data_IF_223199326716
#
_entry.id   IF_223199326716
#
_cell.length_a   1.000
_cell.length_b   1.000
_cell.length_c   1.000
_cell.angle_alpha   90.00
_cell.angle_beta   90.00
_cell.angle_gamma   90.00
#
_symmetry.space_group_name_H-M   'P 1'
#
loop_
_entity.id
_entity.type
_entity.pdbx_description
1 polymer ?
#
# COMPACT_ATOMS: atom_id res chain seq x y z
N UNK A 1 16.42 11.34 -73.54
CA UNK A 1 14.91 11.46 -72.72
C UNK A 1 14.52 10.23 -72.42
N UNK A 2 15.90 8.94 -71.64
CA UNK A 2 15.30 7.41 -71.22
C UNK A 2 15.27 7.45 -70.05
N UNK A 3 16.43 8.21 -68.98
CA UNK A 3 16.74 7.38 -68.11
C UNK A 3 16.40 7.66 -67.01
N UNK A 4 15.20 8.85 -67.35
CA UNK A 4 14.66 9.48 -65.82
C UNK A 4 13.23 8.89 -65.18
N UNK A 5 12.58 7.97 -66.29
CA UNK A 5 11.26 7.58 -65.90
C UNK A 5 11.52 6.34 -65.18
N UNK A 6 12.82 5.48 -65.02
CA UNK A 6 13.16 4.18 -64.70
C UNK A 6 13.55 4.84 -63.14
N UNK A 7 14.18 5.78 -62.64
CA UNK A 7 14.05 6.25 -61.16
C UNK A 7 12.85 6.15 -60.11
N UNK A 8 11.77 6.34 -60.92
CA UNK A 8 10.46 7.24 -60.37
C UNK A 8 9.72 6.04 -59.97
N UNK A 9 10.06 4.84 -60.26
CA UNK A 9 9.05 3.45 -60.06
C UNK A 9 9.28 2.44 -59.08
N UNK A 10 10.94 2.28 -58.74
CA UNK A 10 11.67 2.06 -58.12
C UNK A 10 11.46 2.30 -56.61
N UNK A 11 11.34 3.70 -57.07
CA UNK A 11 10.86 4.49 -54.92
C UNK A 11 9.60 4.37 -54.67
N UNK A 12 8.59 4.12 -55.84
CA UNK A 12 7.43 3.91 -55.11
C UNK A 12 7.42 2.54 -54.60
N UNK A 13 7.97 1.36 -54.93
CA UNK A 13 7.70 0.44 -54.52
C UNK A 13 8.45 -0.16 -53.53
N UNK A 14 9.79 0.37 -52.79
CA UNK A 14 10.25 0.37 -51.53
C UNK A 14 9.50 0.97 -50.63
N UNK A 15 8.77 1.78 -51.13
CA UNK A 15 7.98 2.32 -49.42
C UNK A 15 6.25 1.79 -49.41
N UNK A 16 6.37 0.45 -49.70
CA UNK A 16 5.20 -0.60 -49.06
C UNK A 16 5.42 -1.45 -48.32
N UNK A 17 6.82 -1.52 -48.16
CA UNK A 17 7.50 -2.67 -47.70
C UNK A 17 7.79 -2.41 -46.14
N UNK A 18 7.69 -1.07 -45.97
CA UNK A 18 7.88 -0.66 -44.34
C UNK A 18 7.00 0.04 -43.39
N UNK A 19 5.71 -0.73 -43.52
CA UNK A 19 4.43 -0.16 -43.19
C UNK A 19 4.16 -1.29 -42.51
N UNK A 20 4.73 -1.67 -40.93
CA UNK A 20 3.88 -3.12 -40.56
C UNK A 20 2.30 -2.48 -40.38
N UNK A 21 1.73 -3.66 -41.13
CA UNK A 21 0.51 -3.70 -40.76
C UNK A 21 -0.33 -3.68 -39.82
N UNK A 22 -0.86 -2.72 -39.59
CA UNK A 22 -1.53 -2.15 -37.88
C UNK A 22 -2.30 -2.69 -38.04
N UNK A 23 -1.93 -3.84 -36.71
CA UNK A 23 -2.57 -5.18 -36.87
C UNK A 23 -4.07 -4.29 -35.74
N UNK A 24 -5.01 -4.53 -36.76
CA UNK A 24 -6.43 -4.30 -35.91
C UNK A 24 -6.32 -4.29 -34.45
N UNK A 25 -6.05 -3.66 -33.61
CA UNK A 25 -5.87 -4.39 -31.83
C UNK A 25 -7.92 -4.55 -31.63
N UNK A 26 -8.14 -5.75 -32.16
CA UNK A 26 -9.21 -6.38 -31.65
C UNK A 26 -10.08 -5.55 -30.26
N UNK A 27 -10.76 -5.09 -30.56
CA UNK A 27 -10.85 -4.52 -29.27
C UNK A 27 -11.47 -5.73 -28.24
N UNK A 28 -10.11 -5.36 -27.22
CA UNK A 28 -10.36 -6.87 -26.22
C UNK A 28 -12.15 -7.47 -25.66
N UNK A 29 -12.25 -8.19 -25.84
CA UNK A 29 -13.75 -8.52 -25.35
C UNK A 29 -14.40 -8.24 -24.34
N UNK A 30 -15.56 -7.62 -24.23
CA UNK A 30 -16.10 -6.99 -22.80
C UNK A 30 -16.54 -8.29 -22.00
N UNK A 31 -16.45 -8.88 -21.07
CA UNK A 31 -17.17 -10.04 -20.41
C UNK A 31 -18.51 -9.70 -20.51
N UNK A 32 -19.62 -10.42 -21.05
CA UNK A 32 -20.76 -10.45 -20.61
C UNK A 32 -21.45 -11.90 -19.41
N UNK A 33 -22.72 -11.38 -18.95
CA UNK A 33 -23.27 -12.30 -18.04
C UNK A 33 -23.18 -13.87 -18.42
N UNK A 34 -23.81 -13.71 -19.85
CA UNK A 34 -23.86 -15.42 -20.48
C UNK A 34 -22.59 -16.44 -20.26
N UNK A 35 -21.44 -15.27 -20.63
CA UNK A 35 -19.90 -16.09 -20.66
C UNK A 35 -19.78 -16.27 -19.19
N UNK A 36 -20.11 -15.44 -17.99
CA UNK A 36 -19.67 -15.54 -16.58
C UNK A 36 -20.10 -17.30 -16.26
N UNK A 37 -21.81 -17.13 -16.35
CA UNK A 37 -22.54 -18.40 -15.84
C UNK A 37 -21.71 -19.55 -16.63
N UNK A 38 -21.50 -19.69 -18.10
CA UNK A 38 -21.22 -20.39 -18.87
C UNK A 38 -19.94 -20.87 -18.16
N UNK A 39 -18.71 -20.33 -17.95
CA UNK A 39 -17.56 -20.70 -16.94
C UNK A 39 -18.02 -20.90 -15.90
N UNK A 40 -18.82 -20.36 -14.65
CA UNK A 40 -19.14 -20.94 -13.92
C UNK A 40 -20.00 -22.20 -13.73
N UNK A 41 -20.87 -22.80 -14.86
CA UNK A 41 -21.22 -24.18 -15.08
C UNK A 41 -20.25 -25.17 -15.51
N UNK A 42 -18.98 -24.64 -16.04
CA UNK A 42 -17.97 -25.30 -16.09
C UNK A 42 -16.86 -25.34 -15.00
N UNK A 43 -17.15 -24.47 -13.83
CA UNK A 43 -16.26 -24.52 -12.90
C UNK A 43 -16.94 -25.95 -11.95
N UNK A 44 -18.24 -25.56 -11.63
CA UNK A 44 -19.16 -26.76 -10.84
C UNK A 44 -18.22 -27.93 -11.24
N UNK A 45 -18.95 -28.21 -12.64
CA UNK A 45 -18.31 -29.79 -13.39
C UNK A 45 -17.23 -30.21 -12.70
N UNK A 46 -16.70 -29.12 -12.34
CA UNK A 46 -14.54 -29.51 -12.67
C UNK A 46 -14.14 -29.98 -11.29
N UNK A 47 -15.24 -29.08 -10.11
CA UNK A 47 -14.94 -29.12 -8.87
C UNK A 47 -15.28 -30.42 -7.99
N UNK A 48 -13.92 -31.11 -7.54
CA UNK A 48 -13.67 -31.99 -6.78
C UNK A 48 -15.13 -32.81 -5.64
N UNK A 49 -15.46 -31.17 -5.25
CA UNK A 49 -16.00 -31.51 -4.03
C UNK A 49 -17.79 -31.14 -4.60
N UNK A 50 -17.78 -30.90 -5.98
CA UNK A 50 -19.24 -31.39 -6.14
C UNK A 50 -19.49 -32.74 -7.05
N UNK A 51 -20.16 -33.52 -6.18
CA UNK A 51 -20.60 -34.67 -5.94
C UNK A 51 -21.79 -34.84 -7.44
N UNK A 52 -22.51 -34.00 -7.93
CA UNK A 52 -23.45 -33.87 -8.60
C UNK A 52 -24.07 -32.45 -8.91
N UNK A 53 -23.75 -31.87 -9.91
CA UNK A 53 -24.42 -30.73 -10.79
C UNK A 53 -25.08 -30.96 -12.04
N UNK A 54 -26.46 -31.08 -12.15
CA UNK A 54 -26.92 -31.68 -13.72
C UNK A 54 -28.20 -30.65 -13.59
N UNK A 55 -28.28 -30.04 -15.26
CA UNK A 55 -29.43 -29.17 -15.31
C UNK A 55 -30.71 -29.60 -15.06
N UNK A 56 -32.16 -28.84 -14.48
CA UNK A 56 -33.38 -29.34 -14.47
C UNK A 56 -34.25 -28.95 -15.56
N UNK A 57 -35.60 -29.01 -15.66
CA UNK A 57 -36.37 -28.13 -16.65
C UNK A 57 -36.79 -27.05 -16.29
N UNK A 58 -36.40 -26.34 -15.22
CA UNK A 58 -36.46 -25.05 -14.44
C UNK A 58 -35.40 -24.62 -14.97
N UNK A 59 -35.44 -22.93 -15.28
CA UNK A 59 -34.29 -22.32 -16.01
C UNK A 59 -33.37 -21.79 -15.02
N UNK A 60 -32.00 -22.39 -14.89
CA UNK A 60 -30.93 -21.49 -13.85
C UNK A 60 -31.36 -22.26 -12.35
N UNK A 61 -31.60 -23.34 -12.80
CA UNK A 61 -32.11 -24.58 -11.37
C UNK A 61 -31.28 -25.90 -11.43
N UNK A 62 -31.05 -26.17 -11.16
CA UNK A 62 -29.98 -27.21 -11.20
C UNK A 62 -29.87 -28.17 -9.95
N UNK A 63 -30.18 -29.73 -10.17
CA UNK A 63 -29.86 -30.84 -8.98
C UNK A 63 -28.41 -30.47 -8.24
N UNK A 64 -28.38 -30.61 -7.31
CA UNK A 64 -26.88 -30.24 -6.79
C UNK A 64 -26.29 -31.03 -5.39
N UNK A 65 -25.45 -31.60 -5.63
CA UNK A 65 -24.63 -32.31 -4.31
C UNK A 65 -23.65 -31.61 -4.05
N UNK A 66 -22.87 -31.76 -2.94
CA UNK A 66 -21.78 -31.41 -2.35
C UNK A 66 -20.89 -31.99 -1.39
N UNK A 67 -19.51 -32.08 -0.89
CA UNK A 67 -19.00 -32.27 -0.06
C UNK A 67 -18.85 -31.51 1.33
N UNK A 68 -18.66 -29.98 0.36
CA UNK A 68 -18.53 -28.75 1.85
C UNK A 68 -18.73 -28.91 2.77
N UNK A 69 -20.68 -29.14 2.51
CA UNK A 69 -21.64 -29.33 3.63
C UNK A 69 -22.50 -30.55 3.23
N UNK A 70 -23.05 -31.27 4.30
CA UNK A 70 -24.13 -32.42 3.78
C UNK A 70 -25.42 -31.64 3.20
N UNK A 71 -25.02 -31.57 1.85
CA UNK A 71 -26.71 -30.56 1.39
C UNK A 71 -26.59 -32.14 -0.13
N UNK A 72 -27.90 -32.04 -0.39
CA UNK A 72 -28.45 -32.54 -1.22
C UNK A 72 -29.66 -32.00 -2.01
N UNK A 73 -30.30 -31.19 -3.33
CA UNK A 73 -31.25 -30.81 -3.55
C UNK A 73 -30.99 -30.11 -4.65
N UNK A 74 -32.02 -28.54 -4.36
CA UNK A 74 -31.64 -27.68 -5.90
C UNK A 74 -31.07 -26.84 -5.36
N UNK A 75 -30.07 -26.49 -6.33
CA UNK A 75 -29.23 -25.23 -6.00
C UNK A 75 -30.13 -24.12 -7.85
N UNK A 76 -30.46 -22.66 -7.30
CA UNK A 76 -31.17 -21.80 -7.83
C UNK A 76 -29.90 -20.51 -8.60
N UNK A 77 -29.50 -20.70 -9.35
CA UNK A 77 -29.15 -19.56 -9.84
C UNK A 77 -29.73 -18.10 -9.68
N UNK A 78 -29.36 -16.88 -8.85
CA UNK A 78 -30.44 -16.13 -8.94
C UNK A 78 -29.84 -14.67 -9.22
N UNK A 79 -28.60 -15.02 -9.53
CA UNK A 79 -28.05 -13.76 -10.55
C UNK A 79 -26.33 -13.79 -10.80
N UNK A 80 -26.42 -13.09 -11.68
CA UNK A 80 -25.02 -12.85 -12.48
C UNK A 80 -24.66 -11.58 -12.59
N UNK A 81 -23.81 -11.25 -11.50
CA UNK A 81 -22.99 -9.62 -11.83
C UNK A 81 -22.08 -9.44 -12.38
N UNK A 82 -21.69 -8.75 -13.58
CA UNK A 82 -20.24 -8.79 -13.84
C UNK A 82 -19.98 -6.77 -14.05
N UNK A 83 -18.96 -6.60 -13.12
CA UNK A 83 -18.56 -5.38 -12.38
C UNK A 83 -17.21 -4.86 -12.99
N UNK A 84 -17.23 -3.67 -13.36
CA UNK A 84 -15.83 -3.61 -13.94
C UNK A 84 -15.06 -3.00 -12.66
N UNK A 85 -14.09 -2.99 -12.66
CA UNK A 85 -13.06 -2.19 -11.36
C UNK A 85 -12.98 -1.17 -11.65
N UNK A 86 -13.06 -0.37 -11.10
CA UNK A 86 -12.74 1.32 -11.23
C UNK A 86 -11.27 1.05 -10.63
N UNK A 87 -10.76 0.90 -10.11
CA UNK A 87 -9.19 0.74 -9.47
C UNK A 87 -7.88 1.11 -11.04
N UNK A 88 -7.13 1.80 -10.29
CA UNK A 88 -6.73 2.79 -11.41
C UNK A 88 -5.12 1.94 -11.70
N UNK A 89 -4.95 1.03 -11.17
CA UNK A 89 -3.88 -0.14 -11.04
C UNK A 89 -4.27 -1.35 -11.62
N UNK A 90 -5.52 -1.45 -12.37
CA UNK A 90 -6.34 -2.72 -12.72
C UNK A 90 -7.53 -1.94 -13.67
N UNK A 91 -6.29 -0.97 -15.09
CA UNK A 91 -7.41 -0.93 -16.06
C UNK A 91 -7.55 -1.83 -16.90
N UNK A 92 -9.36 -1.96 -16.87
CA UNK A 92 -9.76 -3.33 -17.92
C UNK A 92 -10.30 -4.22 -16.77
N UNK A 93 -9.88 -4.03 -15.54
CA UNK A 93 -10.15 -5.81 -14.41
C UNK A 93 -11.37 -5.94 -14.46
N UNK A 94 -12.44 -7.15 -14.85
CA UNK A 94 -13.55 -7.28 -14.64
C UNK A 94 -13.21 -8.27 -13.72
N UNK A 95 -14.86 -8.21 -12.31
CA UNK A 95 -15.25 -9.06 -11.62
C UNK A 95 -16.59 -9.74 -11.56
N UNK A 96 -16.69 -10.66 -11.42
CA UNK A 96 -17.86 -11.35 -11.92
C UNK A 96 -18.30 -12.14 -10.60
N UNK A 97 -19.75 -12.30 -10.16
CA UNK A 97 -20.37 -13.13 -9.09
C UNK A 97 -21.79 -13.83 -9.13
N UNK A 98 -21.11 -14.83 -8.87
CA UNK A 98 -22.98 -16.01 -9.21
C UNK A 98 -23.57 -16.09 -8.01
N UNK A 99 -24.49 -15.25 -7.86
CA UNK A 99 -25.78 -15.44 -6.60
C UNK A 99 -26.46 -16.30 -6.78
N UNK A 100 -26.57 -17.33 -5.87
CA UNK A 100 -27.19 -18.86 -5.74
C UNK A 100 -27.66 -19.00 -4.39
N UNK A 101 -28.81 -19.75 -4.37
CA UNK A 101 -29.58 -20.25 -3.24
C UNK A 101 -29.55 -21.53 -3.59
N UNK A 102 -29.39 -22.61 -1.95
CA UNK A 102 -30.30 -23.20 -1.78
C UNK A 102 -31.56 -24.07 -0.97
N UNK A 103 -31.94 -24.15 -2.59
CA UNK A 103 -33.80 -23.74 -2.18
C UNK A 103 -34.41 -24.99 -1.22
N UNK A 104 -33.34 -25.83 -1.05
CA UNK A 104 -34.60 -26.92 -0.19
C UNK A 104 -33.18 -26.90 1.16
N UNK A 105 -32.76 -25.82 1.67
CA UNK A 105 -31.73 -26.07 2.87
C UNK A 105 -32.86 -25.70 4.34
N UNK A 106 -33.03 -27.09 5.10
CA UNK A 106 -33.64 -26.53 6.31
C UNK A 106 -33.37 -25.37 6.94
N UNK A 107 -33.94 -24.54 7.64
CA UNK A 107 -34.17 -22.70 8.47
C UNK A 107 -32.96 -23.17 9.23
N UNK A 108 -32.60 -24.15 9.66
CA UNK A 108 -31.10 -23.61 11.00
C UNK A 108 -29.53 -23.93 10.01
N UNK A 109 -29.75 -24.09 8.96
CA UNK A 109 -28.77 -24.99 7.95
C UNK A 109 -27.52 -24.00 7.70
N UNK A 110 -28.28 -22.76 7.47
CA UNK A 110 -26.93 -21.60 7.36
C UNK A 110 -26.24 -21.38 8.42
N UNK A 111 -27.03 -21.34 9.88
CA UNK A 111 -26.54 -21.27 11.15
C UNK A 111 -25.86 -22.45 11.42
N UNK A 112 -26.19 -23.53 11.17
CA UNK A 112 -25.01 -24.78 11.21
C UNK A 112 -23.51 -24.98 11.01
N UNK A 113 -23.90 -24.99 9.25
CA UNK A 113 -22.89 -24.85 8.50
C UNK A 113 -22.50 -23.22 8.17
N UNK A 114 -22.42 -22.55 8.83
CA UNK A 114 -21.82 -20.92 8.25
C UNK A 114 -20.16 -20.95 7.88
N UNK A 115 -19.83 -21.50 8.29
CA UNK A 115 -18.00 -21.69 7.50
C UNK A 115 -18.15 -22.21 6.24
N UNK A 116 -18.63 -23.14 6.39
CA UNK A 116 -18.95 -24.61 4.81
C UNK A 116 -19.15 -23.05 4.10
N UNK A 117 -20.51 -22.79 4.58
CA UNK A 117 -21.04 -22.40 3.32
C UNK A 117 -20.53 -21.09 2.77
N UNK A 118 -19.85 -19.97 3.91
CA UNK A 118 -19.31 -19.07 3.63
C UNK A 118 -17.94 -19.26 2.72
N UNK A 119 -17.36 -20.85 2.79
CA UNK A 119 -15.99 -20.75 2.05
C UNK A 119 -16.49 -21.07 0.41
N UNK A 120 -17.44 -22.03 0.78
CA UNK A 120 -18.44 -22.30 -1.17
C UNK A 120 -18.69 -21.06 -1.76
N UNK A 121 -19.08 -20.11 -0.76
CA UNK A 121 -19.61 -18.92 -1.46
C UNK A 121 -18.62 -18.21 -2.11
N UNK A 122 -17.02 -18.17 -1.52
CA UNK A 122 -16.11 -17.65 -1.82
C UNK A 122 -15.63 -17.93 -3.01
N UNK A 123 -15.76 -18.88 -3.82
CA UNK A 123 -15.59 -19.87 -5.09
C UNK A 123 -16.25 -19.76 -6.34
N UNK A 124 -17.85 -18.41 -5.74
CA UNK A 124 -18.23 -18.03 -6.88
C UNK A 124 -17.89 -16.61 -7.40
N UNK A 125 -16.75 -16.36 -7.28
CA UNK A 125 -16.38 -15.11 -7.35
C UNK A 125 -15.20 -15.43 -8.08
N UNK A 126 -15.40 -14.67 -9.60
CA UNK A 126 -14.80 -14.76 -10.68
C UNK A 126 -13.86 -13.54 -11.14
N UNK A 127 -12.49 -13.55 -11.71
CA UNK A 127 -11.84 -12.56 -12.38
C UNK A 127 -11.72 -12.46 -13.84
N UNK A 128 -12.20 -11.56 -14.43
CA UNK A 128 -12.04 -11.74 -16.09
C UNK A 128 -10.37 -10.78 -16.65
N UNK A 129 -9.49 -12.08 -16.94
CA UNK A 129 -8.62 -11.17 -17.89
C UNK A 129 -8.75 -10.73 -18.86
N UNK A 130 -9.30 -9.61 -19.35
CA UNK A 130 -8.81 -8.90 -20.75
C UNK A 130 -8.18 -9.24 -21.88
N UNK A 131 -6.94 -9.43 -21.72
CA UNK A 131 -5.25 -9.95 -21.93
C UNK A 131 -5.38 -11.15 -23.10
N UNK A 132 -6.92 -12.01 -22.26
CA UNK A 132 -6.41 -13.62 -22.57
C UNK A 132 -8.10 -13.64 -22.80
N UNK A 133 -8.83 -12.43 -22.58
CA UNK A 133 -10.58 -13.16 -23.15
C UNK A 133 -11.01 -14.01 -21.84
N UNK A 134 -10.52 -14.37 -20.43
CA UNK A 134 -11.17 -15.70 -20.14
C UNK A 134 -11.19 -15.45 -18.55
N UNK A 135 -12.41 -16.49 -18.23
CA UNK A 135 -12.78 -15.76 -16.49
C UNK A 135 -11.68 -16.82 -16.05
N UNK A 136 -11.19 -16.46 -14.71
CA UNK A 136 -10.42 -17.64 -13.72
C UNK A 136 -11.26 -17.29 -12.45
N UNK A 137 -11.38 -18.20 -11.89
CA UNK A 137 -11.66 -18.44 -10.15
C UNK A 137 -10.54 -17.49 -9.22
N UNK A 138 -11.20 -17.04 -8.19
CA UNK A 138 -10.55 -16.36 -6.96
C UNK A 138 -8.92 -17.24 -6.75
N UNK A 139 -9.58 -18.40 -6.55
CA UNK A 139 -7.79 -19.48 -6.42
C UNK A 139 -7.04 -19.20 -7.14
N UNK A 140 -6.87 -19.26 -9.02
CA UNK A 140 -6.32 -18.95 -9.87
C UNK A 140 -5.59 -17.75 -10.06
N UNK A 141 -6.03 -16.80 -9.61
CA UNK A 141 -6.28 -15.17 -10.41
C UNK A 141 -5.23 -14.85 -9.44
N UNK A 142 -5.19 -15.04 -8.40
CA UNK A 142 -3.52 -14.75 -7.61
C UNK A 142 -1.96 -15.10 -7.72
N UNK A 143 -2.40 -16.26 -8.94
CA UNK A 143 -1.09 -16.88 -9.77
C UNK A 143 -0.76 -15.85 -10.93
N UNK A 144 -2.29 -15.80 -11.62
CA UNK A 144 -1.85 -14.69 -12.76
C UNK A 144 -1.72 -13.82 -12.71
N UNK A 145 -2.47 -12.83 -12.01
CA UNK A 145 -2.28 -11.43 -11.42
C UNK A 145 -0.65 -11.29 -10.98
N UNK A 146 0.26 -12.51 -10.18
CA UNK A 146 1.18 -12.09 -9.33
C UNK A 146 2.22 -12.01 -10.97
N UNK A 147 2.03 -12.86 -12.11
CA UNK A 147 2.94 -12.82 -13.37
C UNK A 147 2.73 -11.18 -14.38
N UNK A 148 1.30 -11.11 -13.95
CA UNK A 148 0.89 -9.73 -14.56
C UNK A 148 1.73 -8.02 -13.71
N UNK A 149 1.75 -8.46 -13.17
CA UNK A 149 2.66 -7.50 -12.09
C UNK A 149 3.83 -7.16 -12.15
N UNK A 150 4.75 -8.56 -12.30
CA UNK A 150 6.16 -8.60 -12.72
C UNK A 150 6.16 -7.91 -14.01
N UNK A 151 5.30 -8.12 -14.71
CA UNK A 151 4.99 -7.94 -16.20
C UNK A 151 4.91 -6.14 -16.18
N UNK A 152 4.56 -5.88 -15.65
CA UNK A 152 3.82 -4.53 -15.72
C UNK A 152 5.05 -3.58 -14.76
N UNK A 153 5.79 -3.95 -14.06
CA UNK A 153 6.65 -2.95 -13.39
C UNK A 153 7.36 -2.78 -14.93
N UNK A 154 7.36 -0.91 -15.28
CA UNK A 154 7.90 -0.25 -16.68
C UNK A 154 8.86 -0.99 -16.97
N UNK A 155 9.62 -0.99 -17.27
CA UNK A 155 11.09 -1.75 -18.10
C UNK A 155 11.81 -0.54 -18.01
N UNK A 156 12.88 -1.02 -16.44
CA UNK A 156 13.38 0.44 -16.04
C UNK A 156 14.37 -0.15 -16.69
N UNK A 157 14.47 0.38 -17.87
CA UNK A 157 15.59 0.62 -18.82
C UNK A 157 16.96 1.07 -18.12
N UNK A 158 17.79 0.45 -17.98
CA UNK A 158 18.99 0.72 -17.43
C UNK A 158 19.25 0.53 -15.94
N UNK A 159 19.77 -0.73 -15.39
CA UNK A 159 20.83 -0.44 -14.36
C UNK A 159 19.64 -1.34 -12.98
N UNK A 160 19.98 -2.54 -12.12
CA UNK A 160 18.94 -3.44 -11.59
C UNK A 160 19.38 -2.58 -10.44
N UNK A 161 20.81 -1.79 -9.93
CA UNK A 161 20.81 -1.25 -9.12
C UNK A 161 19.72 0.24 -8.71
N UNK A 162 19.20 1.16 -9.65
CA UNK A 162 18.00 2.30 -9.75
C UNK A 162 16.75 1.77 -8.96
N UNK A 163 16.46 0.64 -9.13
CA UNK A 163 14.79 0.36 -9.12
C UNK A 163 14.83 -0.57 -7.62
N UNK A 164 15.85 -0.52 -6.75
CA UNK A 164 15.48 -1.41 -5.73
C UNK A 164 16.41 -0.17 -4.98
N UNK A 165 16.90 1.02 -5.28
CA UNK A 165 17.96 1.71 -4.46
C UNK A 165 16.48 2.98 -4.40
N UNK A 166 15.06 3.25 -5.34
CA UNK A 166 14.32 4.20 -5.22
C UNK A 166 13.46 3.84 -4.50
N UNK A 167 13.20 2.38 -4.11
CA UNK A 167 12.26 1.61 -3.34
C UNK A 167 12.73 1.89 -1.54
N UNK A 168 14.04 1.80 -1.68
CA UNK A 168 14.61 2.22 -0.62
C UNK A 168 14.86 3.70 -0.14
N UNK A 169 14.68 4.11 -1.34
CA UNK A 169 15.03 5.47 -0.51
C UNK A 169 13.48 6.15 -0.50
N UNK A 170 12.50 6.10 -0.90
CA UNK A 170 11.66 6.01 -0.36
C UNK A 170 10.88 6.35 0.72
N UNK A 171 11.52 4.99 1.42
CA UNK A 171 11.44 4.89 2.85
C UNK A 171 12.33 5.36 4.27
N UNK A 172 13.54 5.55 3.90
CA UNK A 172 14.61 5.42 4.57
C UNK A 172 15.34 7.14 4.24
N UNK A 173 15.14 7.58 3.11
CA UNK A 173 15.53 8.97 3.17
C UNK A 173 14.37 9.83 4.65
N UNK A 174 13.60 9.91 4.46
CA UNK A 174 13.01 10.48 5.65
C UNK A 174 13.43 10.42 6.73
N UNK A 175 13.64 8.76 7.34
CA UNK A 175 14.20 8.53 8.50
C UNK A 175 15.64 9.18 8.60
N UNK A 176 16.40 9.13 7.57
CA UNK A 176 18.12 9.57 7.29
C UNK A 176 18.00 10.71 7.71
N UNK A 177 17.20 11.71 6.83
CA UNK A 177 16.89 13.06 7.14
C UNK A 177 16.69 13.48 8.29
N UNK A 178 15.73 12.88 9.54
CA UNK A 178 15.45 12.97 10.22
C UNK A 178 16.59 12.69 11.74
N UNK A 179 16.89 11.91 11.73
CA UNK A 179 18.61 11.43 11.85
C UNK A 179 19.59 12.39 11.98
N UNK A 180 19.65 12.94 10.87
CA UNK A 180 20.68 14.60 10.52
C UNK A 180 20.67 15.20 11.08
N UNK A 181 19.00 15.87 10.84
CA UNK A 181 18.43 16.66 12.18
C UNK A 181 18.46 16.85 13.13
N UNK A 182 18.00 15.36 13.81
CA UNK A 182 18.48 15.19 15.65
C UNK A 182 19.79 15.36 15.64
N UNK A 183 20.77 14.78 15.47
CA UNK A 183 22.50 14.85 15.00
C UNK A 183 22.51 16.64 15.17
N UNK A 184 22.48 17.43 14.21
CA UNK A 184 22.58 18.77 14.19
C UNK A 184 21.47 19.80 15.25
N UNK A 185 20.77 19.27 16.00
CA UNK A 185 20.17 19.96 17.07
C UNK A 185 20.97 19.63 17.96
N UNK A 186 21.36 18.31 18.47
CA UNK A 186 22.06 18.32 19.38
C UNK A 186 23.90 18.81 19.48
N UNK A 187 24.15 18.45 18.23
CA UNK A 187 25.27 19.44 18.02
C UNK A 187 25.40 20.85 18.56
N UNK A 188 24.38 21.57 17.85
CA UNK A 188 23.94 22.87 18.50
C UNK A 188 23.88 23.36 19.41
N UNK A 189 23.06 22.35 20.05
CA UNK A 189 22.28 22.50 21.76
C UNK A 189 23.62 22.24 22.87
N UNK A 190 24.90 21.00 21.92
CA UNK A 190 25.86 21.22 22.92
C UNK A 190 26.89 22.31 23.02
N UNK A 191 26.86 23.01 22.06
CA UNK A 191 27.29 23.99 22.09
C UNK A 191 26.91 25.16 22.70
N UNK A 192 25.72 25.00 22.45
CA UNK A 192 24.99 26.70 23.49
C UNK A 192 25.16 26.11 24.89
N UNK A 193 24.84 25.13 25.17
CA UNK A 193 25.06 24.52 26.53
C UNK A 193 26.22 24.78 26.91
N UNK A 194 27.47 25.08 26.37
CA UNK A 194 28.83 24.82 26.47
C UNK A 194 28.49 26.94 27.17
N UNK A 195 28.33 27.52 26.70
CA UNK A 195 28.12 28.87 26.41
C UNK A 195 27.52 29.03 28.29
N UNK A 196 25.97 28.28 27.97
CA UNK A 196 25.68 28.66 29.45
C UNK A 196 26.15 28.60 30.53
N UNK A 197 27.27 27.19 30.45
CA UNK A 197 27.67 26.61 31.69
C UNK A 197 28.64 27.81 32.19
N UNK A 198 29.76 28.32 30.90
CA UNK A 198 30.82 29.52 31.51
C UNK A 198 30.46 30.67 32.10
N UNK A 199 29.30 31.15 31.50
CA UNK A 199 28.47 32.28 31.85
C UNK A 199 27.97 32.24 33.15
N UNK A 200 27.13 30.87 33.72
CA UNK A 200 26.82 30.86 34.87
C UNK A 200 28.28 30.52 35.86
N UNK A 201 29.39 29.86 35.16
CA UNK A 201 30.64 29.54 36.50
C UNK A 201 31.01 31.28 36.27
N UNK A 202 31.06 32.33 35.81
CA UNK A 202 31.21 33.39 35.77
C UNK A 202 30.52 34.50 36.98
N UNK A 203 29.37 33.98 36.73
CA UNK A 203 28.01 34.56 37.83
C UNK A 203 28.21 34.14 39.14
N UNK A 204 28.55 32.80 39.51
CA UNK A 204 29.04 32.05 40.65
C UNK A 204 30.13 32.90 40.96
N UNK A 205 31.44 33.24 40.27
CA UNK A 205 32.54 33.85 41.10
C UNK A 205 32.69 34.91 41.07
N UNK A 206 31.31 35.74 40.86
CA UNK A 206 31.53 37.30 40.88
C UNK A 206 30.62 37.64 42.34
N UNK A 207 29.31 36.41 42.17
CA UNK A 207 28.52 36.03 43.79
C UNK A 207 29.97 35.69 44.93
N UNK A 208 30.39 34.87 44.76
CA UNK A 208 31.68 34.49 46.12
C UNK A 208 32.28 36.02 46.20
N UNK A 209 33.07 36.85 44.97
CA UNK A 209 33.31 38.02 45.13
C UNK A 209 32.87 39.25 46.19
N UNK A 210 31.39 39.08 45.71
CA UNK A 210 30.36 40.16 46.25
C UNK A 210 29.96 39.39 47.56
N UNK A 211 30.12 38.07 48.10
CA UNK A 211 30.48 37.60 49.26
C UNK A 211 31.27 38.25 50.01
N UNK A 212 32.44 37.91 50.04
CA UNK A 212 34.01 38.44 50.51
C UNK A 212 34.01 40.04 50.64
N UNK A 213 33.34 40.74 49.65
CA UNK A 213 33.30 42.00 50.01
C UNK A 213 32.58 42.34 51.35
N UNK A 214 30.92 41.94 50.93
CA UNK A 214 30.31 42.04 51.71
C UNK A 214 30.76 41.71 53.51
N UNK A 215 31.88 40.62 53.43
CA UNK A 215 32.60 40.21 54.62
C UNK A 215 33.37 41.13 55.13
N UNK A 216 33.98 41.43 54.45
CA UNK A 216 35.41 42.83 55.06
C UNK A 216 34.86 44.04 55.19
N UNK A 217 33.53 44.30 54.58
CA UNK A 217 32.70 45.28 54.53
C UNK A 217 31.60 45.09 56.17
N UNK A 218 31.26 44.27 56.68
CA UNK A 218 30.95 43.80 57.87
C UNK A 218 31.91 44.07 58.96
N UNK A 219 33.13 43.31 58.55
CA UNK A 219 34.06 43.51 59.53
C UNK A 219 34.64 44.70 59.80
N UNK A 220 34.72 45.52 58.84
CA UNK A 220 34.86 47.03 58.87
C UNK A 220 33.88 47.94 59.75
N UNK A 221 32.52 47.80 59.81
CA UNK A 221 31.59 48.30 59.76
C UNK A 221 31.63 48.08 62.06
N UNK A 222 31.85 46.75 62.42
CA UNK A 222 32.32 46.16 64.08
C UNK A 222 33.02 47.02 64.44
N UNK A 223 34.62 46.99 63.40
CA UNK A 223 35.35 48.08 63.83
C UNK A 223 35.49 49.49 63.95
N UNK A 224 33.92 50.26 63.04
CA UNK A 224 34.13 51.39 63.18
C UNK A 224 33.41 51.36 64.39
N UNK A 225 32.33 50.44 64.67
CA UNK A 225 31.47 50.70 65.58
C UNK A 225 31.90 50.31 66.99
N UNK A 226 33.13 49.61 67.14
CA UNK A 226 33.92 49.30 68.70
C UNK A 226 35.01 50.68 68.81
N UNK A 227 35.55 51.55 67.66
CA UNK A 227 36.04 52.73 67.89
C UNK A 227 34.92 54.01 68.48
N UNK A 228 33.70 53.97 67.84
CA UNK A 228 32.66 55.06 68.46
C UNK A 228 32.58 54.64 69.62
N UNK A 229 32.09 53.59 70.19
CA UNK A 229 32.19 53.08 71.38
C UNK A 229 33.02 53.53 72.40
N UNK A 230 34.09 53.19 71.91
CA UNK A 230 35.63 53.54 72.93
C UNK A 230 35.88 55.13 73.29
N UNK A 231 35.50 56.09 71.59
CA UNK A 231 35.19 57.60 72.13
C UNK A 231 34.53 58.06 72.76
N UNK A 232 33.10 57.62 72.80
CA UNK A 232 32.02 57.40 73.44
C UNK A 232 32.35 57.59 75.13
N UNK A 233 33.06 56.16 75.18
CA UNK A 233 33.68 55.89 76.72
C UNK A 233 34.61 56.72 77.68
N UNK A 234 35.45 57.24 76.26
CA UNK A 234 36.27 58.34 77.20
C UNK A 234 36.15 59.91 76.79
N UNK A 235 35.35 60.24 76.07
CA UNK A 235 34.38 61.24 76.21
C UNK A 235 33.35 61.35 78.21
N UNK A 236 32.81 60.25 78.02
CA UNK A 236 32.17 60.03 79.31
C UNK A 236 33.08 60.09 80.76
N UNK A 237 34.52 59.95 80.59
CA UNK A 237 35.56 60.08 81.60
C UNK A 237 35.54 61.51 81.94
#
# INVERSE_FOLDING_TARGET
MQSIARLGIILGFLFCLCFPALAAEEAAPVPDKAGLISFWEKSEIKDPHVQRFEKTKEEGVYDFATDFFPYKGRLKLLNAVVTKSNESYLEGLYTGIIELELMDAPPDFFKKYAASYGAWTQQHYFYYAVKKGVWFPMSEWSAYSADLYKSAEPAASGCPLTSQLSRYAGTWLPVLVLLVLVAFVFRFARRQNAKIWENHAKALAEQQRGLKIAEESLKHQLEHTQLLKEIVGALKK
#
